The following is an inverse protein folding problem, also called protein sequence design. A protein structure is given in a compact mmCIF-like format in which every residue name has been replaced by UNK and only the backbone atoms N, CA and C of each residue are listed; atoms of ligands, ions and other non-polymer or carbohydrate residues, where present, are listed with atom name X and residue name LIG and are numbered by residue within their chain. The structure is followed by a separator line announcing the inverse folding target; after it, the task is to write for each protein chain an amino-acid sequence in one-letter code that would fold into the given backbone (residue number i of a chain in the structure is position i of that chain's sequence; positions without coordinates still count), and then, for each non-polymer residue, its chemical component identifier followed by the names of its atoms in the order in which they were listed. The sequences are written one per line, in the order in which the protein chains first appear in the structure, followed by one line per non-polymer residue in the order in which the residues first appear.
data_IF_367274446052
#
_entry.id   IF_367274446052
#
_cell.length_a   1.000
_cell.length_b   1.000
_cell.length_c   1.000
_cell.angle_alpha   90.00
_cell.angle_beta   90.00
_cell.angle_gamma   90.00
#
_symmetry.space_group_name_H-M   'P 1'
#
loop_
_entity.id
_entity.type
_entity.pdbx_description
1 polymer ?
#
# COMPACT_ATOMS: atom_id res chain seq x y z
N UNK A 1 -20.25 22.31 -2.90
CA UNK A 1 -19.14 21.90 -1.98
C UNK A 1 -17.77 22.90 -1.89
N UNK A 2 -17.07 22.85 -1.40
CA UNK A 2 -15.85 23.36 -1.31
C UNK A 2 -14.98 23.43 -2.77
N UNK A 3 -14.96 21.67 -3.23
CA UNK A 3 -14.61 21.46 -4.94
C UNK A 3 -15.13 22.13 -5.63
N UNK A 4 -16.70 22.50 -5.83
CA UNK A 4 -17.49 23.05 -6.82
C UNK A 4 -17.01 25.22 -6.56
N UNK A 5 -16.77 25.33 -5.74
CA UNK A 5 -16.90 26.81 -5.23
C UNK A 5 -15.24 27.24 -5.88
N UNK A 6 -14.35 26.24 -5.92
CA UNK A 6 -13.11 26.30 -6.40
C UNK A 6 -12.67 26.38 -7.80
N UNK A 7 -13.63 25.18 -8.79
CA UNK A 7 -14.19 24.70 -9.62
C UNK A 7 -14.40 26.30 -10.47
N UNK A 8 -15.56 26.52 -9.92
CA UNK A 8 -16.32 27.87 -10.32
C UNK A 8 -14.89 28.99 -10.66
N UNK A 9 -14.92 29.42 -9.32
CA UNK A 9 -13.61 30.62 -9.19
C UNK A 9 -12.32 30.35 -10.29
N UNK A 10 -11.84 29.16 -11.02
CA UNK A 10 -10.52 29.23 -11.25
C UNK A 10 -10.84 28.83 -12.72
N UNK A 11 -12.38 28.33 -13.06
CA UNK A 11 -12.06 27.50 -14.65
C UNK A 11 -13.52 27.70 -14.49
N UNK A 12 -14.56 28.44 -14.21
CA UNK A 12 -15.74 28.58 -14.84
C UNK A 12 -17.26 27.78 -14.60
N UNK A 13 -18.44 27.83 -14.79
CA UNK A 13 -19.13 27.18 -14.74
C UNK A 13 -19.02 25.25 -14.96
N UNK A 14 -19.40 24.19 -14.21
CA UNK A 14 -18.81 22.81 -14.50
C UNK A 14 -19.96 22.48 -15.77
N UNK A 15 -21.15 23.44 -15.78
CA UNK A 15 -21.78 23.20 -17.20
C UNK A 15 -21.11 23.51 -18.05
N UNK A 16 -20.61 24.34 -18.73
CA UNK A 16 -19.10 25.26 -19.57
C UNK A 16 -18.11 24.54 -19.28
N UNK A 17 -17.53 24.45 -18.31
CA UNK A 17 -16.34 23.90 -18.23
C UNK A 17 -16.19 22.33 -17.69
N UNK A 18 -16.34 21.26 -17.91
CA UNK A 18 -16.11 19.73 -17.50
C UNK A 18 -15.24 19.30 -16.94
N UNK A 19 -15.10 17.91 -16.03
CA UNK A 19 -14.05 17.58 -15.99
C UNK A 19 -13.36 17.18 -17.47
N UNK A 20 -14.09 16.89 -18.28
CA UNK A 20 -13.44 16.44 -19.73
C UNK A 20 -12.21 17.68 -20.64
N UNK A 21 -12.90 18.94 -20.10
CA UNK A 21 -11.63 20.33 -19.71
C UNK A 21 -10.22 20.21 -19.52
N UNK A 22 -10.56 19.71 -18.45
CA UNK A 22 -9.03 19.54 -17.73
C UNK A 22 -8.18 18.40 -18.27
N UNK A 23 -8.56 17.73 -18.68
CA UNK A 23 -7.91 16.63 -19.34
C UNK A 23 -6.37 17.60 -20.60
N UNK A 24 -7.10 18.43 -21.17
CA UNK A 24 -5.88 18.81 -22.73
C UNK A 24 -4.75 19.58 -21.48
N UNK A 25 -4.97 19.89 -19.92
CA UNK A 25 -4.48 20.47 -18.84
C UNK A 25 -3.46 19.68 -18.28
N UNK A 26 -3.86 18.41 -18.14
CA UNK A 26 -2.38 17.49 -17.96
C UNK A 26 -1.65 17.33 -18.80
N UNK A 27 -0.48 17.69 -18.95
CA UNK A 27 0.76 17.87 -19.74
C UNK A 27 1.61 16.91 -19.24
N UNK A 28 1.58 16.67 -18.22
CA UNK A 28 3.64 15.90 -17.28
C UNK A 28 4.60 15.99 -17.71
N UNK A 29 4.75 17.34 -18.50
CA UNK A 29 5.92 17.92 -19.15
C UNK A 29 7.16 17.67 -18.00
N UNK A 30 7.43 17.49 -16.97
CA UNK A 30 8.49 16.96 -15.89
C UNK A 30 8.23 15.45 -15.75
N UNK A 31 7.59 14.91 -16.22
CA UNK A 31 7.15 13.81 -15.82
C UNK A 31 8.45 12.78 -16.18
N UNK A 32 9.30 12.06 -14.93
CA UNK A 32 10.92 11.17 -14.92
C UNK A 32 10.53 9.93 -14.83
N UNK A 33 10.20 9.13 -15.21
CA UNK A 33 9.87 7.25 -14.75
C UNK A 33 10.94 6.96 -14.34
N UNK A 34 12.62 6.64 -14.89
CA UNK A 34 13.64 5.97 -14.22
C UNK A 34 14.06 6.88 -12.86
N UNK A 35 13.70 8.50 -12.68
CA UNK A 35 13.67 9.22 -11.78
C UNK A 35 12.66 8.38 -10.73
N UNK A 36 11.73 8.48 -10.89
CA UNK A 36 10.74 7.63 -10.33
C UNK A 36 10.97 6.38 -10.23
N UNK A 37 11.41 5.72 -10.48
CA UNK A 37 11.20 4.20 -10.40
C UNK A 37 13.01 4.00 -9.44
N UNK A 38 13.94 4.92 -9.90
CA UNK A 38 14.99 5.03 -8.86
C UNK A 38 14.57 5.30 -7.49
N UNK A 39 13.79 6.40 -7.05
CA UNK A 39 13.41 6.71 -5.62
C UNK A 39 12.63 5.74 -5.15
N UNK A 40 12.16 4.67 -5.87
CA UNK A 40 10.81 3.95 -5.53
C UNK A 40 11.86 2.44 -4.61
N UNK A 41 12.95 2.81 -5.61
CA UNK A 41 14.09 1.61 -5.15
C UNK A 41 14.91 1.82 -3.74
N UNK A 42 15.10 3.36 -4.47
CA UNK A 42 15.85 3.55 -2.97
C UNK A 42 15.26 3.89 -1.69
N UNK A 43 13.87 4.36 -1.51
CA UNK A 43 12.97 3.54 -0.60
C UNK A 43 12.99 2.68 -0.10
N UNK A 44 13.40 1.30 -0.63
CA UNK A 44 13.07 -0.48 -0.29
C UNK A 44 11.93 -0.72 -0.93
N UNK A 45 11.51 -0.46 -1.75
CA UNK A 45 10.45 -1.16 -2.58
C UNK A 45 10.92 -1.94 -3.26
N UNK A 46 10.16 -3.15 -3.39
CA UNK A 46 10.19 -4.46 -4.03
C UNK A 46 9.22 -4.73 -5.04
N UNK A 47 8.18 -4.02 -5.37
CA UNK A 47 7.33 -3.64 -5.86
C UNK A 47 6.46 -2.28 -6.26
N UNK A 48 6.33 -1.86 -7.49
CA UNK A 48 5.91 -0.40 -7.85
C UNK A 48 5.21 -0.22 -8.89
N UNK A 49 4.29 0.42 -9.40
CA UNK A 49 3.55 0.61 -10.14
C UNK A 49 2.19 1.98 -10.22
N UNK A 50 2.31 2.66 -11.46
CA UNK A 50 0.67 3.36 -11.62
C UNK A 50 -0.56 3.09 -11.00
N UNK A 51 -1.14 3.97 -11.13
CA UNK A 51 -2.46 3.69 -11.60
C UNK A 51 -3.03 3.44 -13.11
N UNK A 52 -3.35 2.54 -13.52
CA UNK A 52 -3.58 2.42 -15.19
C UNK A 52 -4.94 3.45 -15.24
N UNK A 53 -5.67 3.32 -15.20
CA UNK A 53 -7.14 3.90 -14.71
C UNK A 53 -8.12 3.76 -13.78
N UNK A 54 -8.13 5.47 -13.43
CA UNK A 54 -8.56 5.61 -11.96
C UNK A 54 -10.49 5.26 -12.11
N UNK A 55 -11.39 6.06 -11.48
CA UNK A 55 -12.77 6.08 -11.44
C UNK A 55 -13.18 6.75 -12.28
N UNK A 56 -12.47 7.85 -12.92
CA UNK A 56 -12.56 9.12 -13.96
C UNK A 56 -12.27 8.48 -15.68
N UNK A 57 -12.20 6.98 -15.72
CA UNK A 57 -11.76 6.31 -17.10
C UNK A 57 -10.79 6.73 -18.09
N UNK A 58 -9.97 7.89 -17.90
CA UNK A 58 -8.81 8.22 -18.47
C UNK A 58 -7.50 7.27 -18.28
N UNK A 59 -7.67 6.76 -19.62
CA UNK A 59 -6.34 5.42 -19.66
C UNK A 59 -5.56 6.17 -19.92
N UNK A 60 -3.97 5.84 -18.78
CA UNK A 60 -2.54 6.78 -18.54
C UNK A 60 -1.52 5.81 -19.66
N UNK A 61 -2.69 4.87 -20.50
CA UNK A 61 -1.51 4.12 -21.52
C UNK A 61 -2.22 4.89 -22.79
N UNK A 62 -1.19 4.33 -23.99
CA UNK A 62 -1.65 4.00 -25.41
C UNK A 62 -2.80 3.25 -25.63
N UNK A 63 -4.44 3.09 -25.70
CA UNK A 63 -5.17 2.42 -25.28
C UNK A 63 -6.01 2.58 -26.77
N UNK A 64 -6.15 1.45 -27.35
CA UNK A 64 -6.65 1.03 -28.64
C UNK A 64 -8.40 0.78 -28.44
N UNK A 65 -8.93 0.46 -26.72
CA UNK A 65 -10.38 0.26 -26.28
C UNK A 65 -10.87 1.55 -26.00
N UNK A 66 -10.05 2.52 -25.91
CA UNK A 66 -10.78 3.74 -25.52
C UNK A 66 -9.87 5.13 -26.15
N UNK A 67 -10.44 6.29 -26.77
CA UNK A 67 -9.82 7.40 -27.54
C UNK A 67 -9.34 8.15 -26.18
N UNK A 68 -9.97 7.84 -25.35
CA UNK A 68 -9.47 9.15 -23.56
C UNK A 68 -8.80 7.97 -23.22
N UNK A 69 -7.24 8.75 -24.02
CA UNK A 69 -6.16 7.97 -23.10
C UNK A 69 -4.88 9.50 -23.50
N UNK A 70 -3.82 9.00 -22.39
CA UNK A 70 -3.09 9.76 -22.25
C UNK A 70 -1.72 10.19 -23.28
N UNK A 71 -1.98 9.36 -24.43
CA UNK A 71 -0.95 9.70 -25.67
C UNK A 71 -2.14 10.04 -26.90
N UNK A 72 -3.34 9.93 -26.84
CA UNK A 72 -4.42 10.81 -27.30
C UNK A 72 -4.52 12.10 -27.27
N UNK A 73 -4.77 12.30 -25.36
CA UNK A 73 -4.87 13.95 -24.68
C UNK A 73 -3.88 13.91 -24.01
N UNK A 74 -3.59 15.10 -23.37
CA UNK A 74 -2.60 15.77 -22.33
C UNK A 74 -1.37 15.44 -22.37
N UNK A 75 -0.76 14.44 -21.80
CA UNK A 75 0.72 14.08 -21.73
C UNK A 75 1.25 13.87 -23.15
N UNK A 76 0.19 13.04 -23.77
CA UNK A 76 1.18 12.49 -25.32
C UNK A 76 1.60 11.50 -25.39
N UNK A 77 1.51 10.47 -24.24
CA UNK A 77 2.83 9.69 -24.12
C UNK A 77 2.00 8.46 -23.30
N UNK A 78 2.86 7.41 -23.15
CA UNK A 78 2.27 6.20 -22.39
C UNK A 78 3.04 5.92 -21.52
N UNK A 79 2.54 6.77 -20.47
CA UNK A 79 3.06 6.76 -19.17
C UNK A 79 3.48 5.64 -18.07
N UNK A 80 2.49 4.91 -18.21
CA UNK A 80 2.24 3.41 -17.90
C UNK A 80 3.31 2.32 -18.32
N UNK A 81 3.63 2.53 -20.26
CA UNK A 81 4.48 1.69 -20.81
C UNK A 81 5.56 2.35 -20.26
N UNK A 82 5.98 3.32 -20.10
CA UNK A 82 7.37 3.88 -19.40
C UNK A 82 7.72 3.44 -17.90
N UNK A 83 6.81 3.58 -17.28
CA UNK A 83 6.78 3.45 -15.95
C UNK A 83 6.85 1.72 -15.93
N UNK A 84 6.29 0.69 -16.60
CA UNK A 84 6.81 -0.20 -16.85
C UNK A 84 8.37 -1.25 -17.15
N UNK A 85 8.51 -0.17 -18.23
CA UNK A 85 10.15 -0.56 -18.28
C UNK A 85 11.35 0.03 -17.47
N UNK A 86 11.00 1.42 -16.83
CA UNK A 86 11.64 1.84 -15.50
C UNK A 86 12.09 0.76 -14.36
N UNK A 87 10.57 0.54 -13.53
CA UNK A 87 10.12 -0.35 -12.70
C UNK A 87 11.36 -1.61 -13.16
N UNK A 88 11.09 -1.76 -14.06
CA UNK A 88 11.69 -3.90 -14.35
C UNK A 88 13.06 -3.08 -14.36
N UNK A 89 13.54 -2.24 -15.03
CA UNK A 89 15.15 -1.91 -14.86
C UNK A 89 15.91 -1.65 -13.50
N UNK A 90 15.25 -1.20 -12.63
CA UNK A 90 15.55 -1.10 -11.00
C UNK A 90 15.10 -2.62 -10.58
N UNK A 91 15.22 -3.93 -10.84
CA UNK A 91 14.85 -5.24 -10.89
C UNK A 91 13.81 -5.41 -9.77
N UNK A 92 12.71 -4.16 -9.83
CA UNK A 92 11.53 -4.51 -9.15
C UNK A 92 10.18 -5.26 -9.98
N UNK A 93 9.59 -5.52 -9.28
CA UNK A 93 8.02 -6.12 -9.43
C UNK A 93 6.83 -4.96 -10.21
N UNK A 94 6.50 -5.17 -10.83
CA UNK A 94 5.46 -4.02 -11.67
C UNK A 94 4.30 -4.75 -11.35
N UNK A 95 3.58 -3.73 -10.34
CA UNK A 95 2.55 -4.05 -9.98
C UNK A 95 1.56 -2.68 -10.98
N UNK A 96 0.42 -3.06 -10.88
CA UNK A 96 -0.76 -2.10 -12.12
C UNK A 96 -2.30 -2.08 -11.40
N UNK A 97 -2.48 -0.65 -11.32
CA UNK A 97 -3.58 -0.87 -10.42
C UNK A 97 -5.27 -0.45 -10.90
N UNK A 98 -6.67 -0.66 -11.16
CA UNK A 98 -7.42 -0.63 -11.68
C UNK A 98 -8.52 -0.25 -10.92
N UNK A 99 -9.08 1.08 -10.68
CA UNK A 99 -10.01 1.86 -10.40
C UNK A 99 -11.72 1.81 -11.28
N UNK A 100 -11.53 1.73 -12.54
CA UNK A 100 -12.29 1.83 -13.47
C UNK A 100 -13.86 0.96 -13.25
N UNK A 101 -13.73 0.09 -12.94
CA UNK A 101 -15.27 -0.43 -12.12
C UNK A 101 -16.10 0.67 -11.31
N UNK A 102 -16.03 1.12 -10.96
CA UNK A 102 -16.62 1.87 -9.96
C UNK A 102 -16.97 3.21 -10.69
N UNK A 103 -16.35 3.41 -11.78
CA UNK A 103 -17.09 4.45 -12.74
C UNK A 103 -18.52 4.34 -13.55
N UNK A 104 -19.20 3.25 -13.78
CA UNK A 104 -20.47 2.57 -13.48
C UNK A 104 -21.44 3.75 -12.54
N UNK A 105 -20.87 4.39 -11.29
CA UNK A 105 -21.61 4.76 -10.48
C UNK A 105 -21.24 5.93 -9.76
N UNK A 106 -20.01 6.54 -11.16
CA UNK A 106 -19.14 7.69 -10.18
C UNK A 106 -19.34 8.78 -10.57
N UNK A 107 -19.60 9.26 -11.85
CA UNK A 107 -20.02 10.50 -12.33
C UNK A 107 -22.20 10.63 -12.28
N UNK A 108 -22.31 11.77 -11.53
CA UNK A 108 -24.03 11.50 -12.11
C UNK A 108 -24.03 12.21 -13.51
N UNK A 109 -25.34 11.46 -13.98
CA UNK A 109 -25.70 11.64 -15.73
C UNK A 109 -27.32 12.28 -15.83
N UNK A 110 -27.69 12.68 -14.76
CA UNK A 110 -29.27 12.62 -14.29
C UNK A 110 -29.54 14.24 -14.97
N UNK A 111 -28.28 15.25 -15.29
CA UNK A 111 -28.85 16.30 -15.15
C UNK A 111 -28.17 17.05 -16.79
N UNK A 112 -28.76 16.97 -17.80
CA UNK A 112 -28.57 17.19 -18.94
C UNK A 112 -27.44 18.65 -19.70
N UNK A 113 -27.46 19.62 -18.36
CA UNK A 113 -26.66 20.84 -18.49
C UNK A 113 -25.07 20.36 -18.09
N UNK A 114 -24.67 18.97 -17.71
CA UNK A 114 -23.26 19.00 -17.92
C UNK A 114 -23.15 17.82 -18.65
N UNK A 115 -21.87 17.75 -18.62
CA UNK A 115 -21.23 17.17 -20.19
C UNK A 115 -20.88 15.40 -19.32
N UNK A 116 -21.53 15.27 -18.01
CA UNK A 116 -21.36 14.00 -17.49
C UNK A 116 -22.74 13.17 -18.18
N UNK A 117 -23.66 14.28 -18.20
CA UNK A 117 -24.95 13.22 -19.04
C UNK A 117 -24.75 13.22 -20.83
N UNK A 118 -23.77 13.45 -21.08
CA UNK A 118 -23.85 13.61 -23.06
C UNK A 118 -23.20 12.62 -23.07
N UNK A 119 -23.71 11.78 -24.22
CA UNK A 119 -23.81 10.45 -24.98
C UNK A 119 -22.39 10.09 -25.79
N UNK A 120 -21.69 11.61 -26.09
CA UNK A 120 -20.73 12.10 -26.38
C UNK A 120 -18.75 11.55 -25.69
N UNK A 121 -19.29 11.86 -24.21
CA UNK A 121 -18.24 11.96 -23.39
C UNK A 121 -18.84 10.43 -22.78
N UNK A 122 -19.82 9.65 -23.07
CA UNK A 122 -20.04 8.68 -22.65
C UNK A 122 -18.77 7.40 -21.88
N UNK A 123 -17.49 7.57 -22.88
CA UNK A 123 -16.43 6.90 -22.63
C UNK A 123 -15.30 7.18 -21.32
N UNK A 124 -16.14 8.50 -21.18
CA UNK A 124 -14.96 8.98 -19.73
C UNK A 124 -16.22 9.11 -18.27
N UNK A 125 -17.17 9.17 -18.42
CA UNK A 125 -18.08 9.29 -17.66
C UNK A 125 -19.24 7.90 -17.34
N UNK A 126 -19.17 6.75 -18.01
CA UNK A 126 -19.94 5.79 -18.60
C UNK A 126 -21.28 5.65 -19.15
N UNK A 127 -22.14 4.63 -19.71
CA UNK A 127 -22.78 4.90 -20.29
C UNK A 127 -23.76 5.07 -19.72
N UNK A 128 -24.81 5.93 -20.12
CA UNK A 128 -26.16 6.46 -19.46
C UNK A 128 -26.88 5.58 -19.11
N UNK A 129 -27.58 5.74 -18.43
CA UNK A 129 -28.44 5.09 -18.00
C UNK A 129 -30.45 5.51 -17.72
N UNK A 130 -31.12 5.44 -18.56
CA UNK A 130 -32.03 6.08 -19.46
C UNK A 130 -33.38 5.94 -18.73
N UNK A 131 -33.40 5.86 -16.80
CA UNK A 131 -34.34 5.84 -15.89
C UNK A 131 -34.04 6.81 -14.98
N UNK A 132 -34.42 7.39 -13.81
CA UNK A 132 -34.29 7.98 -12.73
C UNK A 132 -32.74 7.39 -12.05
N UNK A 133 -31.78 8.06 -12.09
CA UNK A 133 -30.50 7.56 -11.06
C UNK A 133 -30.94 7.56 -9.85
N UNK A 134 -30.64 5.93 -9.35
CA UNK A 134 -30.69 6.23 -8.01
C UNK A 134 -29.34 5.39 -8.02
N UNK A 135 -28.10 5.82 -7.69
CA UNK A 135 -27.12 5.76 -7.04
C UNK A 135 -26.67 4.05 -6.32
N UNK A 136 -26.13 2.90 -7.38
CA UNK A 136 -25.95 1.66 -6.67
C UNK A 136 -27.24 0.64 -6.82
N UNK A 137 -28.63 1.11 -7.20
CA UNK A 137 -29.64 0.17 -7.94
C UNK A 137 -29.46 -0.82 -9.12
N UNK A 138 -28.45 -0.17 -10.04
CA UNK A 138 -28.61 -0.17 -11.27
C UNK A 138 -27.19 -1.22 -11.49
N UNK A 139 -27.65 -2.59 -12.22
CA UNK A 139 -26.26 -3.24 -11.61
C UNK A 139 -25.40 -3.08 -13.80
N UNK A 140 -24.20 -3.32 -13.61
CA UNK A 140 -23.33 -3.04 -15.15
C UNK A 140 -24.35 -3.20 -16.13
N UNK A 141 -24.65 -3.33 -17.23
CA UNK A 141 -24.89 -3.61 -18.37
C UNK A 141 -23.87 -4.80 -19.31
N UNK A 142 -24.52 -4.87 -20.19
CA UNK A 142 -23.37 -6.19 -21.10
C UNK A 142 -21.89 -4.89 -21.72
N UNK A 143 -22.53 -4.00 -22.14
CA UNK A 143 -21.48 -3.34 -22.95
C UNK A 143 -20.51 -2.53 -22.09
N UNK A 144 -20.64 -2.23 -21.05
CA UNK A 144 -19.52 -1.47 -19.68
C UNK A 144 -18.64 -3.09 -19.40
N UNK A 145 -19.24 -3.90 -19.04
CA UNK A 145 -18.43 -5.33 -18.75
C UNK A 145 -17.79 -5.29 -20.02
N UNK A 146 -17.83 -5.93 -21.11
CA UNK A 146 -17.54 -5.43 -22.41
C UNK A 146 -15.94 -5.13 -21.94
N UNK A 147 -16.48 -3.44 -22.41
CA UNK A 147 -15.55 -2.64 -22.32
C UNK A 147 -14.30 -2.79 -20.74
N UNK A 148 -15.10 -3.02 -19.60
CA UNK A 148 -14.19 -3.24 -18.71
C UNK A 148 -13.01 -4.32 -18.37
N UNK A 149 -13.60 -5.59 -19.33
CA UNK A 149 -12.82 -6.56 -19.73
C UNK A 149 -11.91 -6.39 -20.68
N UNK A 150 -12.33 -5.83 -21.63
CA UNK A 150 -11.37 -5.46 -22.58
C UNK A 150 -10.45 -4.73 -21.97
N UNK A 151 -10.34 -3.35 -21.44
CA UNK A 151 -9.72 -2.77 -20.75
C UNK A 151 -8.69 -3.55 -19.86
N UNK A 152 -8.61 -4.38 -19.23
CA UNK A 152 -8.01 -5.04 -18.18
C UNK A 152 -6.59 -6.03 -18.82
N UNK A 153 -7.80 -6.61 -20.37
CA UNK A 153 -6.98 -7.65 -21.04
C UNK A 153 -6.02 -6.53 -22.07
N UNK A 154 -6.34 -5.74 -22.40
CA UNK A 154 -5.02 -4.88 -22.93
C UNK A 154 -4.64 -4.46 -22.31
N UNK A 155 -3.92 -4.24 -20.81
CA UNK A 155 -3.06 -3.94 -19.90
C UNK A 155 -2.33 -4.86 -19.72
N UNK A 156 -2.90 -6.25 -19.59
CA UNK A 156 -2.43 -7.62 -19.26
C UNK A 156 -1.44 -7.98 -20.48
N UNK A 157 -2.17 -7.66 -21.59
CA UNK A 157 -0.93 -8.18 -22.78
C UNK A 157 0.18 -7.07 -22.74
N UNK A 158 -0.25 -6.05 -23.11
CA UNK A 158 0.95 -4.93 -23.41
C UNK A 158 2.02 -5.13 -22.43
N UNK A 159 1.64 -5.44 -21.61
CA UNK A 159 2.27 -4.50 -20.08
C UNK A 159 2.88 -5.93 -18.65
N UNK A 160 2.41 -6.70 -19.02
CA UNK A 160 2.76 -8.12 -18.41
C UNK A 160 2.87 -7.95 -16.87
N UNK A 161 1.62 -7.25 -16.35
CA UNK A 161 2.06 -6.72 -14.59
C UNK A 161 2.57 -8.10 -14.05
N UNK A 162 3.11 -7.85 -12.66
CA UNK A 162 3.45 -8.83 -11.83
C UNK A 162 2.18 -8.84 -10.81
N UNK A 163 1.57 -8.09 -10.69
CA UNK A 163 0.89 -7.38 -9.84
C UNK A 163 -0.19 -6.77 -10.06
N UNK A 164 -1.15 -7.75 -9.71
CA UNK A 164 -2.78 -6.42 -10.21
C UNK A 164 -3.85 -6.42 -9.00
N UNK A 165 -3.90 -4.99 -8.84
CA UNK A 165 -4.54 -4.20 -7.81
C UNK A 165 -6.00 -3.43 -8.47
N UNK A 166 -6.84 -4.45 -7.68
CA UNK A 166 -8.51 -3.88 -8.06
C UNK A 166 -8.84 -3.34 -6.90
N UNK A 167 -9.35 -2.05 -6.89
CA UNK A 167 -10.19 -1.06 -5.99
C UNK A 167 -11.89 -1.57 -5.63
N UNK A 168 -12.13 -0.86 -5.00
CA UNK A 168 -13.73 -1.02 -5.10
C UNK A 168 -14.54 -0.80 -6.24
N UNK A 169 -15.82 -1.14 -6.02
CA UNK A 169 -16.55 -1.43 -7.53
C UNK A 169 -16.48 -2.60 -8.11
N UNK A 170 -15.55 -3.19 -8.18
CA UNK A 170 -15.19 -4.53 -8.12
C UNK A 170 -16.32 -5.98 -7.91
N UNK A 171 -16.97 -5.26 -6.38
CA UNK A 171 -18.10 -6.32 -6.14
C UNK A 171 -19.15 -6.57 -7.27
N UNK A 172 -19.43 -5.16 -8.40
CA UNK A 172 -20.52 -5.07 -9.09
C UNK A 172 -19.70 -5.34 -10.76
N UNK A 173 -19.27 -5.99 -10.94
CA UNK A 173 -18.66 -6.62 -11.62
C UNK A 173 -18.87 -7.97 -11.80
N UNK A 174 -19.77 -8.63 -12.29
CA UNK A 174 -20.69 -10.14 -12.68
C UNK A 174 -19.30 -11.29 -12.43
N UNK A 175 -20.13 -12.33 -12.14
CA UNK A 175 -18.71 -12.89 -11.96
C UNK A 175 -18.11 -13.73 -13.05
N UNK A 176 -18.98 -14.14 -14.02
CA UNK A 176 -18.46 -14.41 -15.34
C UNK A 176 -17.40 -13.70 -15.94
N UNK A 177 -17.45 -12.37 -15.76
CA UNK A 177 -16.60 -11.63 -16.41
C UNK A 177 -15.04 -11.65 -15.50
N UNK A 178 -15.44 -11.08 -13.88
CA UNK A 178 -14.11 -11.70 -13.27
C UNK A 178 -13.51 -12.79 -13.64
N UNK A 179 -14.40 -13.99 -13.20
CA UNK A 179 -13.70 -15.25 -14.13
C UNK A 179 -12.56 -15.24 -15.02
N UNK A 180 -13.10 -15.04 -16.45
CA UNK A 180 -12.77 -15.08 -17.35
C UNK A 180 -11.27 -13.92 -17.33
N UNK A 181 -11.19 -12.59 -16.58
CA UNK A 181 -10.07 -12.02 -16.36
C UNK A 181 -9.19 -12.72 -15.34
N UNK A 182 -9.72 -13.15 -14.37
CA UNK A 182 -8.58 -14.29 -13.46
C UNK A 182 -8.10 -15.07 -14.09
N UNK A 183 -8.76 -16.26 -14.96
CA UNK A 183 -8.32 -17.25 -15.89
C UNK A 183 -7.40 -16.57 -17.15
N UNK A 184 -7.83 -15.59 -17.26
CA UNK A 184 -6.31 -15.30 -18.52
C UNK A 184 -5.31 -14.35 -17.97
N UNK A 185 -5.58 -14.03 -17.08
CA UNK A 185 -4.15 -13.37 -16.06
C UNK A 185 -3.20 -14.70 -15.86
N UNK A 186 -3.85 -15.58 -14.89
CA UNK A 186 -3.20 -16.66 -14.36
C UNK A 186 -2.37 -17.71 -15.60
N UNK A 187 -3.22 -18.29 -17.07
CA UNK A 187 -2.75 -18.52 -17.75
C UNK A 187 -2.25 -17.80 -18.66
N UNK A 188 -1.93 -16.60 -18.64
CA UNK A 188 -0.72 -15.39 -19.14
C UNK A 188 0.53 -16.02 -18.42
N UNK A 189 0.39 -16.11 -16.51
CA UNK A 189 1.39 -15.67 -15.94
C UNK A 189 1.88 -17.30 -15.99
N UNK A 190 1.18 -18.31 -16.13
CA UNK A 190 2.42 -19.50 -16.95
C UNK A 190 2.38 -19.94 -18.44
N UNK A 191 2.29 -18.86 -19.04
CA UNK A 191 2.69 -19.04 -20.27
C UNK A 191 3.81 -17.59 -20.56
N UNK A 192 4.09 -16.57 -19.70
CA UNK A 192 5.31 -16.20 -19.52
C UNK A 192 6.36 -17.12 -18.72
N UNK A 193 6.50 -17.69 -17.86
CA UNK A 193 6.94 -18.46 -16.78
C UNK A 193 7.07 -17.58 -15.46
N UNK A 194 5.90 -17.07 -15.08
CA UNK A 194 5.89 -15.56 -14.27
C UNK A 194 4.75 -16.19 -13.14
N UNK A 195 5.68 -15.61 -11.93
CA UNK A 195 4.66 -16.13 -11.15
C UNK A 195 3.81 -14.50 -10.97
N UNK A 196 2.24 -14.71 -10.75
CA UNK A 196 1.24 -13.49 -10.90
C UNK A 196 0.46 -13.40 -9.36
N UNK A 197 0.03 -12.34 -8.98
CA UNK A 197 -0.22 -11.85 -8.35
C UNK A 197 -1.65 -10.89 -7.76
N UNK A 198 -2.91 -11.19 -7.28
CA UNK A 198 -4.13 -9.75 -7.23
C UNK A 198 -4.26 -9.38 -6.45
N UNK A 199 -4.40 -8.19 -5.79
CA UNK A 199 -4.89 -7.42 -4.75
C UNK A 199 -6.53 -7.03 -4.99
N UNK A 200 -6.94 -6.86 -3.79
CA UNK A 200 -8.48 -6.89 -4.24
C UNK A 200 -8.75 -6.13 -2.96
N UNK A 201 -9.92 -4.97 -3.00
CA UNK A 201 -10.61 -4.76 -1.34
C UNK A 201 -11.89 -5.43 -1.33
N UNK A 202 -12.26 -5.76 -0.07
CA UNK A 202 -13.41 -6.25 0.42
C UNK A 202 -13.68 -7.78 0.30
N UNK A 203 -14.78 -8.26 0.25
CA UNK A 203 -15.08 -9.28 -0.13
C UNK A 203 -15.32 -9.67 -1.96
N UNK A 204 -14.98 -9.12 -2.87
CA UNK A 204 -15.04 -8.59 -3.61
C UNK A 204 -14.66 -10.20 -4.87
N UNK A 205 -13.51 -10.56 -4.20
CA UNK A 205 -13.44 -12.16 -5.27
C UNK A 205 -13.31 -13.14 -3.54
N UNK A 206 -13.55 -14.46 -4.16
CA UNK A 206 -13.68 -15.40 -3.03
C UNK A 206 -11.86 -15.39 -2.17
N UNK A 207 -12.38 -15.90 -1.08
CA UNK A 207 -11.31 -16.16 -0.38
C UNK A 207 -10.03 -17.09 -1.22
N UNK A 208 -8.87 -16.37 -1.33
CA UNK A 208 -7.54 -18.05 -1.92
C UNK A 208 -7.24 -17.73 -3.64
N UNK A 209 -8.42 -16.50 -3.89
CA UNK A 209 -8.10 -15.97 -5.30
C UNK A 209 -6.83 -15.31 -5.76
N UNK A 210 -6.84 -13.95 -4.18
CA UNK A 210 -5.29 -13.32 -4.49
C UNK A 210 -5.41 -12.78 -2.78
N UNK A 211 -4.63 -11.70 -2.43
CA UNK A 211 -4.08 -10.77 -1.33
C UNK A 211 -5.62 -9.91 -1.43
N UNK A 212 -6.05 -9.92 -0.09
CA UNK A 212 -7.21 -8.61 0.29
C UNK A 212 -6.01 -7.49 0.82
N UNK A 213 -7.03 -6.25 0.40
CA UNK A 213 -6.45 -5.30 0.86
C UNK A 213 -6.96 -4.42 1.26
N UNK A 214 -6.41 -3.89 2.94
CA UNK A 214 -7.21 -3.08 3.90
C UNK A 214 -6.84 -1.08 3.42
N UNK A 215 -8.01 -0.81 2.62
CA UNK A 215 -7.72 0.69 2.74
C UNK A 215 -7.41 1.22 3.74
N UNK A 216 -5.86 2.03 3.96
CA UNK A 216 -5.54 2.77 4.85
C UNK A 216 -5.84 2.28 5.84
N UNK A 217 -5.08 1.38 6.61
CA UNK A 217 -5.83 -0.05 7.35
C UNK A 217 -4.69 -1.10 7.65
N UNK A 218 -5.34 -1.88 8.07
CA UNK A 218 -4.78 -3.10 8.78
C UNK A 218 -5.41 -4.44 9.34
N UNK A 219 -4.93 -5.52 9.65
CA UNK A 219 -5.29 -6.63 10.32
C UNK A 219 -5.06 -5.88 12.06
N UNK A 220 -5.60 -5.91 13.07
CA UNK A 220 -5.20 -5.86 14.08
C UNK A 220 -4.66 -6.67 15.39
N UNK A 221 -4.60 -8.26 15.01
CA UNK A 221 -4.11 -9.40 15.11
C UNK A 221 -2.69 -9.93 14.01
N UNK A 222 -2.20 -11.01 14.31
CA UNK A 222 -1.42 -11.93 13.60
C UNK A 222 -2.36 -12.63 12.87
N UNK A 223 -2.31 -13.10 11.38
CA UNK A 223 -3.25 -13.70 10.60
C UNK A 223 -2.74 -15.11 10.07
N UNK A 224 -3.65 -15.83 9.80
CA UNK A 224 -2.51 -17.32 8.64
C UNK A 224 -2.67 -17.04 7.69
N UNK A 225 -3.40 -15.75 6.97
CA UNK A 225 -3.18 -15.31 5.39
C UNK A 225 -2.46 -14.38 5.43
N UNK A 226 -2.12 -14.35 4.34
CA UNK A 226 -1.42 -13.04 3.55
C UNK A 226 -2.46 -11.91 3.24
N UNK A 227 -2.08 -10.87 3.89
CA UNK A 227 -2.88 -9.35 3.52
C UNK A 227 -2.10 -8.65 2.96
N UNK A 228 -2.56 -7.50 2.56
CA UNK A 228 -1.98 -5.96 2.21
C UNK A 228 -2.30 -4.59 2.51
N UNK A 229 -2.10 -4.05 2.60
CA UNK A 229 -3.00 -2.65 2.97
C UNK A 229 -2.05 -1.78 2.00
N UNK A 230 -3.19 -0.29 1.60
CA UNK A 230 -2.10 0.85 0.91
C UNK A 230 -2.39 1.69 2.59
N UNK A 231 -1.54 2.75 2.15
CA UNK A 231 -1.55 4.10 2.80
C UNK A 231 -1.17 5.27 1.63
N UNK A 232 -1.55 6.20 2.05
CA UNK A 232 -0.73 7.62 1.56
C UNK A 232 0.16 8.27 2.34
N UNK A 233 1.41 9.15 1.59
CA UNK A 233 2.52 9.92 2.27
C UNK A 233 1.31 10.84 2.31
N UNK A 234 0.60 11.38 1.85
CA UNK A 234 -0.38 12.69 1.82
C UNK A 234 -1.26 12.68 2.58
N UNK A 235 -2.20 12.98 3.67
CA UNK A 235 -2.52 13.42 5.27
C UNK A 235 -3.46 15.31 4.65
N UNK A 236 -4.58 15.25 4.57
CA UNK A 236 -5.78 16.34 4.65
C UNK A 236 -6.36 15.91 5.75
N UNK A 237 -7.51 17.22 6.11
CA UNK A 237 -7.75 16.79 7.60
C UNK A 237 -8.94 16.04 7.69
N UNK A 238 -9.42 15.31 6.74
CA UNK A 238 -10.11 14.54 6.43
C UNK A 238 -9.52 12.75 6.68
N UNK A 239 -8.23 12.50 6.23
CA UNK A 239 -8.05 11.45 6.42
C UNK A 239 -6.68 11.55 4.96
N UNK A 240 -6.17 10.44 4.39
CA UNK A 240 -5.39 10.64 3.43
C UNK A 240 -6.02 10.94 2.16
N UNK A 241 -4.52 11.55 1.64
CA UNK A 241 -5.06 12.50 -0.26
C UNK A 241 -4.51 10.64 -0.96
N UNK A 242 -4.92 10.53 -1.90
CA UNK A 242 -4.34 9.73 -2.67
C UNK A 242 -3.84 10.36 -3.86
N UNK A 243 -4.08 11.49 -4.21
CA UNK A 243 -3.86 12.74 -5.61
C UNK A 243 -3.41 13.75 -4.94
N UNK A 244 -2.26 14.52 -5.64
CA UNK A 244 -1.50 15.89 -5.27
C UNK A 244 -2.49 16.47 -4.76
N UNK A 245 -2.55 17.32 -3.58
CA UNK A 245 -3.78 18.22 -3.08
C UNK A 245 -2.37 19.27 -2.51
N UNK A 246 -2.49 20.36 -2.92
CA UNK A 246 -1.96 21.51 -2.57
C UNK A 246 -1.88 21.93 -0.91
N UNK A 247 -3.13 21.64 -0.80
CA UNK A 247 -3.09 22.01 0.78
C UNK A 247 -3.05 20.84 1.97
N UNK A 248 -2.55 19.82 1.63
CA UNK A 248 -2.14 18.21 2.14
C UNK A 248 -0.78 18.49 2.69
N UNK A 249 -0.89 18.13 3.74
CA UNK A 249 0.29 17.96 4.82
C UNK A 249 0.84 16.21 4.25
N UNK A 250 1.62 16.11 4.90
CA UNK A 250 2.75 14.70 4.64
C UNK A 250 2.64 14.08 6.16
N UNK A 251 2.71 12.83 6.28
CA UNK A 251 3.25 11.24 7.30
C UNK A 251 4.64 11.65 7.21
N UNK A 252 4.98 11.38 8.83
CA UNK A 252 6.18 11.54 9.27
C UNK A 252 6.94 9.69 8.91
N UNK A 253 8.09 10.09 8.55
CA UNK A 253 8.94 8.78 7.88
C UNK A 253 8.65 7.86 9.32
N UNK A 254 8.90 8.46 10.33
CA UNK A 254 8.35 7.62 11.77
C UNK A 254 6.84 6.89 11.65
N UNK A 255 6.06 7.67 11.29
CA UNK A 255 4.69 6.94 10.98
C UNK A 255 4.87 5.97 9.90
N UNK A 256 5.33 6.18 8.82
CA UNK A 256 5.29 5.13 8.02
C UNK A 256 6.71 3.72 7.86
N UNK A 257 7.43 3.77 9.02
CA UNK A 257 8.41 3.14 9.02
C UNK A 257 7.68 2.48 10.19
N UNK A 258 6.76 2.69 11.52
CA UNK A 258 6.18 2.03 12.16
C UNK A 258 4.70 1.47 11.97
N UNK A 259 3.77 2.00 11.11
CA UNK A 259 3.05 1.42 9.89
C UNK A 259 3.54 0.14 9.25
N UNK A 260 4.86 -0.23 8.78
CA UNK A 260 5.30 -0.55 8.14
C UNK A 260 5.90 -2.44 8.72
N UNK A 261 6.60 -1.86 10.15
CA UNK A 261 6.79 -2.68 10.58
C UNK A 261 6.00 -3.48 11.33
N UNK A 262 4.35 -3.30 11.62
CA UNK A 262 3.42 -3.28 12.48
C UNK A 262 2.63 -4.90 11.60
N UNK A 263 2.64 -3.97 9.88
CA UNK A 263 1.92 -4.82 8.73
C UNK A 263 2.98 -6.11 8.81
N UNK A 264 4.03 -6.09 8.70
CA UNK A 264 4.78 -7.42 8.69
C UNK A 264 5.16 -8.34 9.71
N UNK A 265 5.18 -7.47 10.99
CA UNK A 265 5.03 -8.32 12.08
C UNK A 265 3.79 -9.34 12.39
N UNK A 266 2.44 -9.01 11.56
CA UNK A 266 1.07 -9.17 11.56
C UNK A 266 0.88 -10.24 10.28
N UNK A 267 1.82 -10.65 9.38
CA UNK A 267 1.47 -11.43 8.02
C UNK A 267 1.30 -10.32 6.97
N UNK A 268 1.29 -8.82 7.07
CA UNK A 268 1.08 -7.98 5.89
C UNK A 268 1.95 -7.61 5.37
N UNK A 269 1.87 -7.06 4.35
CA UNK A 269 2.46 -6.31 3.30
C UNK A 269 1.92 -4.75 3.20
N UNK A 270 2.69 -3.74 3.20
CA UNK A 270 2.35 -2.81 2.29
C UNK A 270 2.51 -1.85 1.41
N UNK A 271 1.55 -0.97 0.64
CA UNK A 271 1.74 -0.47 -0.63
C UNK A 271 1.33 1.09 -0.23
N UNK A 272 2.46 2.02 -0.30
CA UNK A 272 2.79 3.79 0.04
C UNK A 272 2.51 4.15 -1.22
N UNK A 273 1.30 5.33 -1.48
CA UNK A 273 0.88 6.01 -2.49
C UNK A 273 1.40 7.02 -1.95
N UNK A 274 1.53 7.85 -3.43
CA UNK A 274 2.51 9.35 -3.41
C UNK A 274 1.57 9.82 -4.42
N UNK A 275 0.99 11.08 -4.28
CA UNK A 275 0.38 12.15 -5.16
C UNK A 275 1.86 12.84 -6.18
N UNK A 276 2.15 12.89 -6.96
CA UNK A 276 3.14 13.63 -8.06
C UNK A 276 1.82 15.17 -8.79
N UNK A 277 2.33 16.18 -8.41
CA UNK A 277 1.81 17.14 -9.24
C UNK A 277 1.82 16.63 -10.77
N UNK A 278 0.85 17.13 -11.27
CA UNK A 278 0.45 17.01 -12.64
C UNK A 278 1.48 17.73 -14.01
N UNK A 279 2.44 18.28 -13.45
CA UNK A 279 3.74 18.21 -14.36
C UNK A 279 4.79 16.90 -14.37
N UNK A 280 4.29 16.37 -13.56
CA UNK A 280 5.05 14.61 -13.12
C UNK A 280 6.31 14.94 -12.60
N UNK A 281 6.40 16.21 -11.75
CA UNK A 281 7.00 16.17 -10.60
C UNK A 281 6.56 15.63 -8.98
N UNK A 282 7.77 14.94 -8.50
CA UNK A 282 7.29 14.03 -7.18
C UNK A 282 7.80 15.66 -6.09
N UNK A 283 6.71 15.92 -4.92
CA UNK A 283 6.66 16.89 -4.30
C UNK A 283 8.21 16.44 -3.78
N UNK A 284 9.08 17.89 -3.15
CA UNK A 284 10.71 17.48 -2.46
C UNK A 284 10.42 16.50 -0.90
N UNK A 285 8.75 17.22 -0.27
CA UNK A 285 8.61 16.62 1.14
C UNK A 285 8.32 15.21 1.08
N UNK A 286 7.81 14.35 -0.19
CA UNK A 286 7.71 13.29 -0.74
C UNK A 286 8.82 12.16 -0.70
N UNK A 287 9.76 12.85 -1.52
CA UNK A 287 10.73 12.04 -1.63
C UNK A 287 11.93 11.93 -0.26
N UNK A 288 11.63 12.89 0.07
CA UNK A 288 12.77 13.26 1.60
C UNK A 288 12.00 11.75 2.17
N UNK A 289 10.66 11.83 2.65
CA UNK A 289 9.95 10.77 3.21
C UNK A 289 10.16 9.29 3.03
N UNK A 290 10.05 9.42 1.98
CA UNK A 290 10.65 7.90 1.25
C UNK A 290 12.19 7.48 1.31
N UNK A 291 12.92 8.58 0.75
CA UNK A 291 14.31 8.40 1.16
C UNK A 291 14.91 8.16 2.33
N UNK A 292 14.04 8.43 3.67
CA UNK A 292 14.31 8.36 4.58
C UNK A 292 13.96 6.93 5.63
N UNK A 293 12.76 6.90 4.95
CA UNK A 293 12.48 4.75 4.99
C UNK A 293 13.34 4.27 4.03
N UNK A 294 14.19 4.59 3.03
CA UNK A 294 14.77 3.56 2.37
C UNK A 294 16.09 3.50 3.35
N UNK A 295 16.80 4.45 4.21
CA UNK A 295 17.80 4.74 4.91
C UNK A 295 17.75 3.51 6.22
N UNK A 296 16.52 3.49 6.54
CA UNK A 296 16.24 2.65 7.51
C UNK A 296 16.14 1.64 7.31
N UNK A 297 15.65 1.21 5.87
CA UNK A 297 15.50 0.06 5.39
C UNK A 297 16.78 -0.68 4.82
N UNK A 298 17.93 0.03 4.53
CA UNK A 298 19.21 -0.40 4.39
C UNK A 298 19.66 -0.95 5.07
N UNK A 299 19.55 -0.48 6.74
CA UNK A 299 20.11 -1.05 8.11
C UNK A 299 19.28 -2.30 8.35
N UNK A 300 18.27 -2.10 8.71
CA UNK A 300 17.07 -3.29 9.39
C UNK A 300 16.17 -4.30 8.21
N UNK A 301 16.49 -4.11 7.32
CA UNK A 301 15.92 -4.82 6.15
C UNK A 301 16.24 -6.38 5.83
N UNK A 302 17.43 -6.73 6.69
CA UNK A 302 17.77 -8.06 7.42
C UNK A 302 16.15 -8.85 8.04
N UNK A 303 15.56 -7.63 8.95
CA UNK A 303 14.58 -8.02 9.55
C UNK A 303 13.02 -8.00 9.07
N UNK A 304 13.11 -7.67 8.35
CA UNK A 304 11.74 -7.48 6.86
C UNK A 304 12.49 -8.04 5.53
N UNK A 305 12.73 -8.06 5.12
CA UNK A 305 12.23 -9.00 3.58
C UNK A 305 13.09 -10.21 3.94
N UNK A 306 12.17 -11.14 3.46
CA UNK A 306 12.11 -12.81 3.48
C UNK A 306 11.79 -12.84 4.84
N UNK A 307 11.48 -12.82 5.49
CA UNK A 307 11.05 -12.67 7.12
C UNK A 307 9.47 -13.33 7.16
N UNK A 308 9.05 -13.75 7.91
CA UNK A 308 7.82 -14.48 8.21
C UNK A 308 7.40 -14.05 9.92
N UNK A 309 6.40 -13.62 10.43
CA UNK A 309 5.87 -13.36 11.50
C UNK A 309 6.27 -14.55 12.87
N UNK A 310 6.59 -14.17 13.86
CA UNK A 310 6.72 -14.75 14.78
C UNK A 310 5.25 -15.34 15.67
N UNK A 311 4.89 -16.65 16.55
CA UNK A 311 3.78 -16.53 16.97
C UNK A 311 3.87 -15.83 17.56
N UNK A 312 4.31 -14.92 18.55
CA UNK A 312 3.85 -13.52 18.95
C UNK A 312 4.35 -12.59 18.21
N UNK A 313 2.66 -12.15 17.78
CA UNK A 313 3.74 -10.70 16.71
C UNK A 313 4.45 -9.25 17.55
N UNK A 314 3.96 -9.42 18.59
CA UNK A 314 3.58 -7.90 19.26
C UNK A 314 3.67 -7.66 20.89
N UNK A 315 4.36 -7.27 21.44
CA UNK A 315 4.64 -6.51 22.59
C UNK A 315 4.50 -5.19 23.01
N UNK A 316 3.70 -4.62 24.11
CA UNK A 316 3.72 -2.83 24.34
C UNK A 316 2.52 -2.47 24.28
N UNK A 317 2.74 -1.56 25.45
CA UNK A 317 1.34 -0.66 26.26
C UNK A 317 0.45 -0.23 24.84
N UNK A 318 1.20 0.11 23.70
CA UNK A 318 0.43 0.32 22.57
C UNK A 318 -0.72 -0.19 22.09
N UNK A 319 -1.91 0.40 22.08
CA UNK A 319 -2.94 -0.47 21.93
C UNK A 319 -3.79 0.02 20.91
N UNK A 320 -3.30 -0.14 19.48
CA UNK A 320 -4.19 -0.16 18.22
C UNK A 320 -5.42 0.04 18.05
N UNK A 321 -6.28 1.00 17.35
CA UNK A 321 -7.98 0.51 17.75
C UNK A 321 -8.61 -0.85 16.45
N UNK A 322 -10.02 -0.99 16.11
CA UNK A 322 -10.25 -2.00 15.72
C UNK A 322 -9.38 -2.06 14.11
N UNK A 323 -9.40 -3.11 13.66
CA UNK A 323 -8.97 -3.84 12.40
C UNK A 323 -9.84 -3.47 11.23
N UNK A 324 -9.32 -3.30 10.14
CA UNK A 324 -9.98 -3.31 8.60
C UNK A 324 -9.70 -2.31 7.87
N UNK A 325 -10.43 -1.72 7.10
CA UNK A 325 -10.41 -0.70 6.20
C UNK A 325 -9.96 0.58 6.80
N UNK A 326 -9.36 1.64 6.75
CA UNK A 326 -9.99 3.05 7.05
C UNK A 326 -9.44 3.26 9.04
N UNK A 327 -9.00 2.22 9.84
CA UNK A 327 -8.38 1.78 10.85
C UNK A 327 -7.29 2.95 11.29
N UNK A 328 -6.35 3.24 10.28
CA UNK A 328 -5.31 4.17 10.86
C UNK A 328 -5.45 5.34 11.55
N UNK A 329 -6.85 6.36 11.34
CA UNK A 329 -6.96 7.21 11.98
C UNK A 329 -6.75 7.33 13.70
N UNK A 330 -7.37 6.22 13.72
CA UNK A 330 -7.34 5.75 15.29
C UNK A 330 -6.05 5.77 15.67
N UNK A 331 -4.68 5.57 15.57
CA UNK A 331 -3.59 5.18 15.07
C UNK A 331 -2.96 6.15 16.87
N UNK A 332 -1.92 5.65 18.00
CA UNK A 332 -1.44 6.49 18.61
C UNK A 332 0.06 6.15 18.17
N UNK A 333 0.92 7.48 18.77
CA UNK A 333 2.44 6.93 18.65
C UNK A 333 3.20 6.00 19.60
N UNK A 334 3.65 4.82 19.03
CA UNK A 334 4.27 3.72 19.63
C UNK A 334 5.69 4.24 20.42
N UNK A 335 5.79 3.74 21.88
CA UNK A 335 6.55 4.37 22.36
C UNK A 335 8.21 2.91 22.07
N UNK A 336 9.22 3.60 23.23
CA UNK A 336 10.19 2.33 23.28
C UNK A 336 9.90 1.09 23.90
N UNK A 337 8.86 0.79 24.28
CA UNK A 337 7.82 -0.36 24.94
C UNK A 337 7.50 -1.19 23.55
N UNK A 338 6.80 -0.68 23.22
CA UNK A 338 6.61 -1.53 21.69
C UNK A 338 7.63 -2.17 20.92
N UNK A 339 7.31 -3.22 20.30
CA UNK A 339 8.06 -4.22 20.10
C UNK A 339 7.17 -4.74 19.11
N UNK A 340 8.22 -5.16 17.87
CA UNK A 340 7.41 -5.91 16.77
C UNK A 340 8.07 -7.47 16.52
N UNK A 341 7.68 -8.48 16.00
CA UNK A 341 8.69 -9.39 15.80
C UNK A 341 8.71 -9.76 14.62
N UNK A 342 9.56 -10.23 14.13
CA UNK A 342 10.28 -11.73 12.91
C UNK A 342 10.75 -12.41 12.58
N UNK A 343 10.90 -13.35 12.26
CA UNK A 343 11.74 -14.76 11.86
C UNK A 343 12.31 -14.96 10.46
N UNK A 344 13.83 -15.10 10.49
CA UNK A 344 14.52 -15.41 9.60
C UNK A 344 15.67 -16.06 9.72
N UNK A 345 16.17 -17.21 9.26
CA UNK A 345 17.30 -17.59 8.77
C UNK A 345 18.19 -18.29 10.64
N UNK A 346 17.56 -19.46 11.55
CA UNK A 346 17.51 -19.06 12.40
C UNK A 346 18.16 -17.62 13.41
N UNK A 347 17.06 -16.83 13.28
CA UNK A 347 16.92 -14.96 14.14
C UNK A 347 15.50 -15.21 14.35
N UNK A 348 15.21 -14.65 15.20
CA UNK A 348 14.07 -13.78 16.02
C UNK A 348 14.44 -12.36 15.93
N UNK A 349 14.19 -11.39 15.02
CA UNK A 349 14.09 -10.12 15.47
C UNK A 349 13.28 -9.46 16.34
N UNK A 350 13.58 -8.80 17.00
CA UNK A 350 12.37 -7.77 18.06
C UNK A 350 13.04 -6.36 17.58
N UNK A 351 11.67 -6.06 17.01
CA UNK A 351 11.88 -4.49 16.40
C UNK A 351 11.55 -3.29 17.36
N UNK A 352 12.43 -3.13 18.37
CA UNK A 352 11.66 -1.86 19.50
C UNK A 352 11.21 -0.31 18.36
N UNK A 353 10.06 0.09 18.33
CA UNK A 353 9.36 1.18 18.27
C UNK A 353 9.85 2.29 18.59
N UNK A 354 11.07 2.40 19.07
CA UNK A 354 11.40 3.47 20.06
C UNK A 354 12.86 3.50 20.50
N UNK A 355 13.22 4.83 20.81
CA UNK A 355 14.82 4.29 21.87
C UNK A 355 14.40 4.45 23.03
N UNK A 356 14.87 3.67 24.27
CA UNK A 356 14.34 4.17 25.73
C UNK A 356 15.60 5.26 25.88
N UNK A 357 14.32 6.52 26.61
CA UNK A 357 15.52 7.63 26.85
C UNK A 357 15.98 7.55 28.70
N UNK A 358 15.38 6.73 29.12
CA UNK A 358 15.74 6.45 30.61
C UNK A 358 15.63 4.99 31.31
N UNK A 359 16.35 4.27 30.51
CA UNK A 359 17.11 3.17 30.69
C UNK A 359 17.56 2.09 30.16
N UNK A 360 18.66 2.27 29.94
CA UNK A 360 19.67 1.42 29.29
C UNK A 360 19.77 -0.02 28.92
N UNK A 361 18.26 -0.67 28.90
CA UNK A 361 17.91 -1.66 29.08
C UNK A 361 16.77 -1.88 28.11
N UNK A 362 16.36 -3.34 26.92
CA UNK A 362 15.19 -3.63 26.89
C UNK A 362 14.92 -4.97 27.41
N UNK A 363 13.70 -4.76 27.74
CA UNK A 363 12.59 -5.62 28.49
C UNK A 363 12.09 -7.02 27.56
N UNK A 364 12.09 -8.25 26.68
CA UNK A 364 11.35 -8.40 26.21
C UNK A 364 10.82 -9.88 26.56
N UNK A 365 9.34 -9.70 27.08
CA UNK A 365 8.59 -10.19 28.33
C UNK A 365 8.69 -11.73 27.10
N UNK A 366 8.15 -11.67 26.17
CA UNK A 366 7.57 -13.04 25.61
C UNK A 366 8.79 -14.35 25.56
N UNK A 367 10.53 -13.61 26.07
CA UNK A 367 11.13 -14.55 26.54
C UNK A 367 11.60 -14.99 27.79
N UNK A 368 10.48 -15.19 28.32
CA UNK A 368 10.61 -15.68 29.70
C UNK A 368 11.07 -17.06 30.35
N UNK A 369 11.40 -17.23 31.60
CA UNK A 369 11.75 -18.65 32.32
C UNK A 369 10.83 -19.71 32.57
N UNK A 370 9.45 -18.85 33.04
CA UNK A 370 8.36 -19.08 33.51
C UNK A 370 6.84 -18.53 33.70
N UNK A 371 5.82 -19.01 33.74
CA UNK A 371 4.62 -18.32 33.96
C UNK A 371 4.41 -17.55 35.11
N UNK A 372 5.29 -17.59 36.21
CA UNK A 372 5.06 -16.85 37.30
C UNK A 372 4.54 -15.39 37.10
N UNK A 373 5.27 -14.14 36.58
CA UNK A 373 5.17 -12.83 35.86
C UNK A 373 4.33 -12.66 34.78
N UNK A 374 3.71 -13.85 33.86
CA UNK A 374 2.69 -13.63 32.96
C UNK A 374 1.42 -12.39 33.39
N UNK A 375 1.86 -11.46 32.47
CA UNK A 375 0.75 -10.22 32.43
C UNK A 375 -0.69 -10.85 31.94
N UNK A 376 -1.61 -9.70 32.04
CA UNK A 376 -3.19 -10.04 31.27
C UNK A 376 -2.66 -9.78 30.21
N UNK A 377 -3.23 -10.51 28.95
CA UNK A 377 -3.18 -10.17 27.96
C UNK A 377 -1.93 -10.77 27.03
N UNK A 378 -1.11 -11.09 28.01
CA UNK A 378 0.07 -12.18 27.33
C UNK A 378 -0.03 -13.46 27.05
N UNK A 379 1.02 -13.98 26.22
CA UNK A 379 0.55 -15.66 26.11
C UNK A 379 1.27 -16.35 27.42
N UNK A 380 0.69 -17.24 28.50
CA UNK A 380 1.13 -18.31 29.04
C UNK A 380 2.33 -19.26 29.07
N UNK A 381 2.37 -19.40 28.12
CA UNK A 381 2.94 -20.63 27.77
C UNK A 381 4.25 -20.28 26.59
N UNK A 382 4.37 -18.74 26.91
CA UNK A 382 5.76 -18.12 25.82
C UNK A 382 7.45 -18.47 26.32
N UNK A 383 7.18 -19.24 27.44
CA UNK A 383 8.12 -19.51 28.14
C UNK A 383 9.04 -21.33 27.77
N UNK A 384 7.84 -21.65 26.90
CA UNK A 384 8.07 -22.77 25.68
C UNK A 384 8.67 -22.51 24.68
N UNK A 385 8.63 -21.47 23.77
CA UNK A 385 8.65 -20.62 22.75
C UNK A 385 10.77 -20.85 22.58
N UNK A 386 11.12 -20.47 23.50
CA UNK A 386 13.00 -20.16 23.45
C UNK A 386 13.38 -20.32 25.01
N UNK A 387 14.34 -21.20 24.85
CA UNK A 387 15.15 -21.49 26.44
C UNK A 387 16.35 -20.93 26.36
N UNK A 388 16.47 -20.47 27.18
CA UNK A 388 18.23 -19.73 27.40
C UNK A 388 19.21 -20.18 26.98
N UNK A 389 19.43 -21.48 26.37
CA UNK A 389 20.44 -22.51 26.23
C UNK A 389 20.32 -22.50 24.41
N UNK A 390 18.95 -21.81 23.98
CA UNK A 390 18.85 -21.93 22.62
C UNK A 390 19.44 -20.27 22.03
N UNK A 391 19.33 -19.72 23.45
CA UNK A 391 20.28 -18.22 22.63
C UNK A 391 21.63 -18.42 22.65
N UNK A 392 22.20 -17.80 21.01
CA UNK A 392 23.35 -18.14 21.10
C UNK A 392 24.37 -16.91 21.43
N UNK A 393 23.86 -15.87 20.54
CA UNK A 393 23.90 -14.40 20.29
C UNK A 393 23.02 -13.33 19.93
N UNK A 394 23.48 -12.10 20.81
CA UNK A 394 22.16 -10.75 20.62
C UNK A 394 22.98 -10.03 20.15
N UNK A 395 22.80 -9.29 18.98
CA UNK A 395 23.31 -8.30 18.29
C UNK A 395 21.97 -7.16 18.04
N UNK A 396 22.79 -6.32 17.93
CA UNK A 396 22.05 -4.63 17.55
C UNK A 396 22.30 -4.46 16.23
N UNK A 397 21.16 -4.43 15.01
CA UNK A 397 21.22 -4.25 13.48
C UNK A 397 22.28 -2.71 13.28
N UNK A 398 23.44 -2.52 12.72
CA UNK A 398 24.23 -1.69 12.86
C UNK A 398 25.29 -1.27 13.59
N UNK A 399 25.27 -2.00 14.68
CA UNK A 399 26.55 -1.96 15.70
C UNK A 399 27.12 -3.59 15.46
N UNK A 400 28.15 -3.72 15.78
CA UNK A 400 29.65 -4.45 15.57
C UNK A 400 29.80 -5.21 16.78
N UNK A 401 29.25 -5.53 17.80
CA UNK A 401 29.20 -5.84 19.26
C UNK A 401 27.86 -7.18 19.36
N UNK A 402 28.41 -8.09 19.99
CA UNK A 402 27.60 -8.96 20.95
C UNK A 402 26.94 -7.99 22.13
N UNK A 403 25.95 -8.13 22.19
CA UNK A 403 25.18 -7.03 23.44
C UNK A 403 25.22 -8.20 24.61
N UNK A 404 25.34 -7.53 25.82
CA UNK A 404 25.05 -8.20 27.13
C UNK A 404 23.29 -8.21 27.42
N UNK A 405 23.50 -9.73 27.93
CA UNK A 405 21.77 -10.16 28.16
C UNK A 405 21.90 -10.86 29.66
N UNK A 406 20.58 -10.88 29.86
CA UNK A 406 20.21 -12.29 31.26
C UNK A 406 18.75 -12.30 30.82
N UNK A 407 18.33 -13.39 31.42
CA UNK A 407 16.81 -14.15 31.01
C UNK A 407 16.07 -14.68 32.55
N UNK A 408 14.99 -14.26 32.50
CA UNK A 408 14.55 -14.53 34.00
C UNK A 408 13.11 -14.76 34.03
N UNK A 409 12.41 -14.72 34.97
CA UNK A 409 10.92 -14.48 34.98
C UNK A 409 10.33 -13.74 34.18
N UNK A 410 10.29 -12.29 34.06
CA UNK A 410 10.08 -11.52 33.36
C UNK A 410 10.46 -11.25 32.23
N UNK A 411 10.99 -11.69 31.32
CA UNK A 411 11.46 -12.02 30.48
C UNK A 411 13.26 -11.81 29.94
N UNK A 412 13.48 -11.63 28.45
CA UNK A 412 14.91 -11.65 28.21
C UNK A 412 15.06 -9.91 28.28
N UNK A 413 16.10 -9.97 29.41
CA UNK A 413 17.20 -8.29 29.40
C UNK A 413 18.16 -8.24 28.64
N UNK A 414 18.22 -7.36 27.84
CA UNK A 414 19.14 -6.80 26.88
C UNK A 414 19.87 -5.46 27.20
N UNK A 415 21.05 -5.49 27.57
CA UNK A 415 21.97 -3.96 28.08
C UNK A 415 21.49 -3.24 26.22
N UNK A 416 21.36 -1.86 26.49
CA UNK A 416 21.30 -1.08 25.18
C UNK A 416 23.13 -1.14 25.04
N UNK A 417 23.74 -0.73 24.30
CA UNK A 417 24.88 -0.04 23.36
C UNK A 417 25.02 1.18 23.26
N UNK A 418 25.88 2.34 24.01
CA UNK A 418 26.20 3.84 24.45
C UNK A 418 25.82 3.95 23.03
N UNK A 419 25.43 3.85 21.60
CA UNK A 419 25.39 4.16 20.46
C UNK A 419 24.17 3.88 20.12
N UNK A 420 22.87 4.59 19.62
CA UNK A 420 21.72 4.86 18.76
C UNK A 420 22.66 4.37 17.55
N UNK A 421 21.70 3.29 16.61
CA UNK A 421 22.46 3.23 15.13
C UNK A 421 21.46 4.13 13.69
N UNK A 422 20.25 4.07 14.72
CA UNK A 422 18.66 4.81 13.34
C UNK A 422 17.87 5.90 14.47
N UNK A 423 17.48 6.38 13.55
CA UNK A 423 15.88 6.69 14.35
C UNK A 423 14.73 5.68 13.69
N UNK A 424 13.36 6.04 14.22
CA UNK A 424 12.79 5.53 14.46
C UNK A 424 12.13 4.07 15.03
N UNK A 425 12.82 3.47 15.10
CA UNK A 425 13.13 1.74 15.80
C UNK A 425 14.24 1.36 15.32
N UNK A 426 14.56 0.37 16.24
CA UNK A 426 15.84 -0.41 16.08
C UNK A 426 15.22 -2.00 16.34
N UNK A 427 16.70 -2.06 15.76
CA UNK A 427 16.15 -4.06 15.78
C UNK A 427 17.39 -4.66 16.98
N UNK A 428 16.84 -5.63 17.37
CA UNK A 428 17.77 -6.99 18.33
C UNK A 428 17.44 -8.69 17.36
N UNK A 429 18.94 -8.95 16.28
CA UNK A 429 18.99 -9.60 16.13
C UNK A 429 19.34 -10.72 17.39
N UNK A 430 18.49 -12.05 17.30
CA UNK A 430 18.28 -13.12 18.65
C UNK A 430 19.08 -14.12 17.80
N UNK A 431 20.01 -14.24 17.63
CA UNK A 431 20.24 -15.99 16.68
C UNK A 431 20.31 -17.19 18.17
N UNK A 432 19.85 -18.44 17.47
CA UNK A 432 19.58 -19.27 17.69
C UNK A 432 19.80 -20.39 17.61
N UNK A 433 20.56 -21.26 18.31
CA UNK A 433 21.10 -22.47 18.02
C UNK A 433 20.11 -23.46 16.48
#
# INVERSE_FOLDING_TARGET
SRQNEYHVKNYGEPSEFGYKDLIPLFTAEKFDPDGWAKLFKDAGAKFAGPVAIHHDSFAMWDSQVTKWNAVNMGPKRDTVGEMAEAIRKQSMKFMIAFHHAANWHFFPQSNPEFDTADPEFSGLYGIRYNGKYKRYQVWPNKEFLDWWKAIVIEVIDKYKPDLIWWDFGLGRIQEKYKKEVLAYYFNKGEEWGKEVEILYKMNNLPPGVGVVDYEVGRANRLTYYKWISDTSVDINAGGPAWGYAREAGVKSPRILVHNFIDRVAKHGYLVINIGPKSDGTIPDLHQEVLQEMGEWLKLNGEAIYGSTPWSIAEEGPTKLGEGGMFSESGDRPYTSEDIRFTVKDNALYAIVLGWPLRRNQIKIRSLRTSWVNVKEGENPNSFHLISKEQIKVIKMLGIDENLKWTVDDDGLQIELPDKKPCDYAVTFKIEWN
#
